data_IF_341784124987
#
_entry.id   IF_341784124987
#
_cell.length_a   1.000
_cell.length_b   1.000
_cell.length_c   1.000
_cell.angle_alpha   90.00
_cell.angle_beta   90.00
_cell.angle_gamma   90.00
#
_symmetry.space_group_name_H-M   'P 1'
#
loop_
_entity.id
_entity.type
_entity.pdbx_description
1 polymer ?
#
# COMPACT_ATOMS: atom_id res chain seq x y z
N UNK A 1 -6.13 -4.54 17.54
CA UNK A 1 -4.20 -4.70 17.38
C UNK A 1 -3.70 -4.88 15.60
N UNK A 2 -3.54 -4.59 14.86
CA UNK A 2 -2.77 -5.09 13.68
C UNK A 2 -2.18 -5.96 13.91
N UNK A 3 -1.91 -7.47 13.72
CA UNK A 3 -1.15 -8.07 13.52
C UNK A 3 0.41 -7.98 13.05
N UNK A 4 1.16 -7.65 13.43
CA UNK A 4 2.80 -7.35 13.34
C UNK A 4 2.92 -8.58 12.18
N UNK A 5 2.87 -8.57 10.89
CA UNK A 5 3.02 -9.41 10.15
C UNK A 5 5.01 -9.82 10.51
N UNK A 6 4.49 -11.86 10.71
CA UNK A 6 5.63 -12.15 10.75
C UNK A 6 6.49 -12.32 9.84
N UNK A 7 8.12 -12.02 10.02
CA UNK A 7 9.30 -11.57 9.03
C UNK A 7 9.22 -13.05 7.77
N UNK A 8 8.37 -14.21 8.24
CA UNK A 8 7.89 -15.10 7.30
C UNK A 8 7.51 -14.93 6.08
N UNK A 9 6.03 -14.12 5.92
CA UNK A 9 5.63 -13.40 5.49
C UNK A 9 6.32 -12.98 3.97
N UNK A 10 7.21 -12.15 3.96
CA UNK A 10 8.04 -11.79 2.93
C UNK A 10 8.58 -12.87 2.33
N UNK A 11 9.20 -13.99 3.02
CA UNK A 11 9.88 -15.15 2.53
C UNK A 11 8.76 -15.97 2.09
N UNK A 12 8.04 -16.41 1.97
CA UNK A 12 7.10 -16.97 1.89
C UNK A 12 6.07 -16.42 0.48
N UNK A 13 6.26 -15.35 0.29
CA UNK A 13 5.63 -14.58 -0.64
C UNK A 13 6.41 -14.43 -2.05
N UNK A 14 7.83 -14.37 -1.74
CA UNK A 14 8.87 -15.00 -2.25
C UNK A 14 8.72 -15.77 -3.19
N UNK A 15 9.05 -16.56 -2.29
CA UNK A 15 8.80 -18.15 -2.44
C UNK A 15 7.29 -18.83 -3.23
N UNK A 16 6.51 -18.22 -3.29
CA UNK A 16 5.03 -18.29 -3.94
C UNK A 16 5.34 -17.53 -5.30
N UNK A 17 6.10 -16.57 -5.62
CA UNK A 17 6.22 -15.92 -6.64
C UNK A 17 6.89 -16.43 -7.70
N UNK A 18 7.51 -17.45 -6.97
CA UNK A 18 8.39 -18.42 -8.13
C UNK A 18 8.56 -19.85 -7.99
N UNK A 19 7.27 -20.15 -7.39
CA UNK A 19 7.31 -21.92 -7.22
C UNK A 19 6.80 -22.13 -8.52
N UNK A 20 6.55 -21.75 -10.11
CA UNK A 20 6.16 -22.25 -11.10
C UNK A 20 7.66 -21.95 -11.87
N UNK A 21 8.07 -21.25 -11.42
CA UNK A 21 9.66 -20.93 -12.10
C UNK A 21 10.34 -22.20 -12.24
N UNK A 22 11.01 -22.30 -13.62
CA UNK A 22 11.71 -24.02 -13.62
C UNK A 22 12.89 -23.52 -13.34
N UNK A 23 13.89 -22.72 -13.32
CA UNK A 23 15.51 -22.16 -12.93
C UNK A 23 15.23 -21.17 -11.92
N UNK A 24 16.08 -21.05 -10.94
CA UNK A 24 16.37 -19.88 -9.83
C UNK A 24 17.67 -19.43 -10.09
N UNK A 25 17.67 -18.38 -11.31
CA UNK A 25 18.77 -17.69 -11.62
C UNK A 25 18.85 -16.62 -11.48
N UNK A 26 20.25 -15.72 -11.40
CA UNK A 26 20.96 -14.91 -11.00
C UNK A 26 19.46 -13.13 -12.52
N UNK A 27 19.37 -13.68 -13.26
CA UNK A 27 18.17 -13.04 -13.82
C UNK A 27 17.27 -13.10 -13.43
N UNK A 28 16.40 -14.03 -12.84
CA UNK A 28 15.52 -14.02 -12.43
C UNK A 28 15.37 -13.09 -10.84
N UNK A 29 16.45 -13.59 -10.08
CA UNK A 29 17.08 -12.82 -8.70
C UNK A 29 17.43 -11.59 -8.90
N UNK A 30 17.30 -10.93 -10.11
CA UNK A 30 17.46 -9.60 -10.02
C UNK A 30 16.32 -8.99 -10.44
N UNK A 31 15.50 -9.51 -10.96
CA UNK A 31 13.89 -9.55 -11.32
C UNK A 31 13.40 -9.33 -10.11
N UNK A 32 13.50 -10.28 -9.63
CA UNK A 32 12.68 -10.46 -7.84
C UNK A 32 13.29 -9.16 -6.88
N UNK A 33 14.57 -8.65 -6.80
CA UNK A 33 15.20 -7.70 -6.26
C UNK A 33 14.72 -6.12 -6.76
N UNK A 34 14.03 -6.23 -8.04
CA UNK A 34 13.91 -5.17 -8.30
C UNK A 34 12.16 -5.17 -8.11
N UNK A 35 11.93 -6.19 -8.37
CA UNK A 35 10.06 -5.94 -7.82
C UNK A 35 9.85 -5.69 -6.47
N UNK A 36 11.19 -6.07 -4.97
CA UNK A 36 10.75 -6.02 -4.32
C UNK A 36 11.14 -4.61 -3.74
N UNK A 37 12.42 -3.41 -4.54
CA UNK A 37 12.35 -2.23 -4.36
C UNK A 37 11.62 -0.85 -4.95
N UNK A 38 10.72 -1.57 -5.99
CA UNK A 38 9.80 -0.76 -6.73
C UNK A 38 8.33 -1.08 -6.46
N UNK A 39 8.05 -2.05 -5.46
CA UNK A 39 6.78 -2.41 -5.39
C UNK A 39 6.80 -3.48 -3.46
N UNK A 40 7.44 -3.35 -3.37
CA UNK A 40 7.43 -3.66 -1.80
C UNK A 40 5.80 -3.89 -1.32
N UNK A 41 5.87 -5.35 -0.47
CA UNK A 41 4.65 -6.36 -0.08
C UNK A 41 3.98 -5.29 0.88
N UNK A 42 2.89 -4.99 1.06
CA UNK A 42 2.10 -4.68 2.51
C UNK A 42 2.41 -3.85 3.08
N UNK A 43 3.20 -3.06 2.17
CA UNK A 43 3.52 -1.41 3.16
C UNK A 43 4.72 -1.58 4.16
N UNK A 44 5.80 -2.51 3.50
CA UNK A 44 7.14 -2.54 3.88
C UNK A 44 7.41 -1.28 3.02
N UNK A 45 8.97 -0.54 3.94
CA UNK A 45 9.81 0.20 3.02
C UNK A 45 11.04 -1.05 2.00
N UNK A 46 11.80 -0.68 1.31
CA UNK A 46 13.17 -1.80 0.48
C UNK A 46 13.82 -2.26 1.61
N UNK A 47 14.15 -1.31 2.60
CA UNK A 47 15.16 -1.47 3.69
C UNK A 47 14.07 -2.50 4.83
N UNK A 48 13.28 -2.54 4.95
CA UNK A 48 12.23 -3.47 6.11
C UNK A 48 12.37 -4.51 5.39
N UNK A 49 11.92 -4.98 3.96
CA UNK A 49 11.84 -6.36 3.55
C UNK A 49 13.44 -6.78 3.18
N UNK A 50 14.30 -6.12 3.04
CA UNK A 50 16.15 -6.57 3.20
C UNK A 50 16.30 -6.88 4.49
N UNK A 51 15.57 -6.76 5.42
CA UNK A 51 16.17 -6.67 6.68
C UNK A 51 15.58 -8.18 6.93
N UNK A 52 14.30 -8.09 6.58
CA UNK A 52 13.63 -9.36 6.98
C UNK A 52 13.82 -10.75 6.19
N UNK A 53 14.66 -10.09 4.62
CA UNK A 53 14.76 -11.43 4.20
C UNK A 53 16.77 -11.78 4.87
N UNK A 54 17.04 -10.95 5.26
CA UNK A 54 18.36 -10.95 5.20
C UNK A 54 18.06 -11.88 6.88
N UNK A 55 17.27 -11.87 7.69
CA UNK A 55 16.98 -12.42 9.26
C UNK A 55 16.44 -13.94 8.73
N UNK A 56 15.53 -14.16 7.72
CA UNK A 56 15.19 -15.36 7.27
C UNK A 56 16.08 -15.95 6.97
N UNK A 57 17.83 -15.61 6.48
CA UNK A 57 18.79 -16.49 6.12
C UNK A 57 19.66 -17.25 7.29
N UNK A 58 19.10 -16.64 8.53
CA UNK A 58 19.67 -17.47 9.79
C UNK A 58 19.46 -19.16 9.74
N UNK A 59 20.60 -19.22 10.01
CA UNK A 59 20.82 -21.26 10.13
C UNK A 59 19.86 -21.64 11.15
N UNK A 60 18.65 -22.23 11.08
CA UNK A 60 17.79 -23.18 11.91
C UNK A 60 16.83 -22.56 11.88
N UNK A 61 16.27 -21.79 11.06
CA UNK A 61 15.03 -21.12 10.41
C UNK A 61 14.52 -22.38 9.47
N UNK A 62 13.83 -23.39 10.24
CA UNK A 62 13.09 -24.41 8.64
C UNK A 62 12.18 -23.74 7.68
N UNK A 63 12.71 -23.13 6.56
CA UNK A 63 11.17 -23.24 5.44
C UNK A 63 10.13 -23.83 5.69
N UNK A 64 10.11 -24.77 6.08
CA UNK A 64 8.31 -25.44 6.27
C UNK A 64 7.99 -25.00 7.61
N UNK A 65 8.81 -24.39 8.46
CA UNK A 65 8.31 -24.07 9.83
C UNK A 65 7.76 -22.21 9.58
N UNK A 66 8.02 -21.36 8.14
CA UNK A 66 7.59 -20.04 8.19
C UNK A 66 6.71 -20.47 7.59
N UNK A 67 6.08 -21.43 6.74
CA UNK A 67 5.08 -21.21 5.75
C UNK A 67 3.83 -21.76 6.38
N UNK A 68 3.79 -22.16 7.63
CA UNK A 68 2.85 -22.69 8.41
C UNK A 68 1.95 -23.97 7.83
N UNK A 69 2.24 -23.79 6.65
CA UNK A 69 1.42 -25.04 6.35
C UNK A 69 2.24 -25.90 5.49
N UNK A 70 2.58 -27.70 5.25
CA UNK A 70 2.76 -28.17 4.25
C UNK A 70 2.58 -27.35 2.44
N UNK A 71 3.03 -26.86 2.14
CA UNK A 71 3.13 -26.56 0.36
C UNK A 71 4.02 -27.74 -0.04
N UNK A 72 3.37 -28.77 -1.06
CA UNK A 72 4.40 -29.33 -2.22
C UNK A 72 5.21 -28.30 -2.47
N UNK A 73 6.28 -27.65 -2.17
CA UNK A 73 6.75 -26.79 -3.19
C UNK A 73 7.50 -27.86 -4.01
N UNK A 74 8.05 -27.91 -5.62
CA UNK A 74 8.67 -28.68 -6.35
C UNK A 74 10.39 -28.17 -5.73
N UNK A 75 10.87 -27.47 -4.72
CA UNK A 75 12.20 -26.77 -4.50
C UNK A 75 12.85 -27.60 -3.00
N UNK A 76 13.82 -27.54 -3.16
CA UNK A 76 14.67 -27.73 -1.47
C UNK A 76 14.94 -27.04 -0.87
N UNK A 77 14.96 -26.70 0.29
CA UNK A 77 15.11 -25.57 1.18
C UNK A 77 16.42 -25.28 0.92
N UNK A 78 17.24 -25.74 0.32
CA UNK A 78 18.82 -25.51 -0.02
C UNK A 78 18.77 -24.58 -1.12
N UNK A 79 17.75 -25.03 -2.95
CA UNK A 79 17.99 -24.24 -3.63
C UNK A 79 16.97 -22.52 -3.06
N UNK A 80 16.10 -22.87 -2.58
CA UNK A 80 15.51 -21.50 -2.41
C UNK A 80 15.84 -20.68 -1.34
N UNK A 81 16.91 -21.22 -0.18
CA UNK A 81 18.39 -20.06 0.52
C UNK A 81 19.27 -19.71 -0.44
N UNK A 82 19.64 -19.98 -1.34
CA UNK A 82 20.75 -20.10 -2.17
C UNK A 82 20.31 -18.50 -3.43
N UNK A 83 18.61 -19.04 -4.20
CA UNK A 83 18.05 -18.34 -4.39
C UNK A 83 17.93 -16.76 -3.89
N UNK A 84 17.48 -16.40 -1.96
CA UNK A 84 17.08 -15.66 -1.52
C UNK A 84 18.65 -14.72 -1.13
N UNK A 85 19.61 -15.68 -1.29
CA UNK A 85 20.92 -14.98 -1.19
C UNK A 85 21.01 -14.33 -2.71
N UNK A 86 20.85 -14.75 -3.61
CA UNK A 86 20.83 -13.58 -4.99
C UNK A 86 20.07 -12.81 -5.21
N UNK A 87 18.98 -12.81 -4.48
CA UNK A 87 17.87 -11.36 -4.65
C UNK A 87 18.83 -10.31 -3.50
N UNK A 88 18.82 -10.79 -2.47
CA UNK A 88 19.81 -9.79 -1.33
C UNK A 88 20.96 -9.04 -2.53
N UNK A 89 22.07 -10.10 -2.75
CA UNK A 89 23.05 -9.56 -3.62
C UNK A 89 22.49 -8.44 -4.77
N UNK A 90 21.96 -8.97 -5.52
CA UNK A 90 20.51 -8.19 -6.50
C UNK A 90 20.51 -7.15 -5.92
N UNK A 91 19.54 -6.68 -5.11
CA UNK A 91 19.27 -5.86 -4.07
C UNK A 91 20.56 -4.65 -3.34
N UNK A 92 21.58 -5.25 -3.14
CA UNK A 92 22.83 -4.71 -2.72
C UNK A 92 23.74 -3.93 -3.67
N UNK A 93 23.00 -4.44 -4.93
CA UNK A 93 24.05 -4.10 -5.95
C UNK A 93 23.29 -3.30 -6.57
N UNK A 94 22.26 -3.04 -6.13
CA UNK A 94 20.94 -1.60 -6.91
C UNK A 94 20.83 -0.58 -5.49
N UNK A 95 21.70 -0.70 -4.71
CA UNK A 95 21.76 0.79 -3.50
C UNK A 95 22.38 2.18 -4.61
N UNK A 96 22.34 3.44 -4.31
CA UNK A 96 20.91 3.24 -3.27
C UNK A 96 19.92 3.11 -3.96
N UNK A 97 18.84 2.58 -3.40
CA UNK A 97 17.83 2.30 -3.09
C UNK A 97 16.72 3.98 -3.66
N UNK A 98 15.74 3.86 -4.75
CA UNK A 98 14.90 4.79 -5.23
C UNK A 98 14.17 4.80 -4.15
N UNK A 99 13.70 6.05 -3.79
CA UNK A 99 12.71 6.56 -2.92
C UNK A 99 11.49 6.11 -3.37
N UNK A 100 10.45 5.62 -2.64
CA UNK A 100 9.40 5.48 -3.03
C UNK A 100 7.90 6.52 -2.82
N UNK A 101 7.87 6.25 -4.33
CA UNK A 101 6.54 7.77 -4.39
C UNK A 101 5.85 8.04 -2.91
N UNK A 102 4.96 7.04 -2.40
CA UNK A 102 4.05 6.26 -1.67
C UNK A 102 4.96 4.76 -1.11
N UNK A 103 3.99 4.81 0.37
CA UNK A 103 4.04 3.46 1.21
C UNK A 103 2.68 3.11 1.36
N UNK A 104 2.10 2.13 1.37
CA UNK A 104 1.21 1.86 2.00
C UNK A 104 1.31 1.79 3.27
N UNK A 105 0.17 1.94 4.39
CA UNK A 105 0.22 2.05 5.74
C UNK A 105 -0.38 0.56 6.16
N UNK A 106 0.67 0.12 7.04
CA UNK A 106 -0.01 -1.35 7.65
C UNK A 106 -0.73 -1.33 8.77
N UNK A 107 -0.76 0.03 9.30
CA UNK A 107 -1.93 0.14 10.47
C UNK A 107 -2.82 0.24 10.36
N UNK A 108 -4.16 0.00 11.42
CA UNK A 108 -5.86 0.12 10.97
C UNK A 108 -5.77 1.72 10.78
N UNK A 109 -6.94 1.92 10.51
CA UNK A 109 -7.10 3.24 10.10
C UNK A 109 -7.00 4.32 11.13
N UNK A 110 -6.37 5.20 10.94
CA UNK A 110 -6.00 6.46 11.73
C UNK A 110 -7.69 6.64 12.67
N UNK A 111 -7.58 6.76 14.07
CA UNK A 111 -8.68 7.48 14.83
C UNK A 111 -9.20 8.46 13.79
N UNK A 112 -10.90 8.53 13.89
CA UNK A 112 -11.35 9.74 13.00
C UNK A 112 -11.45 9.04 11.75
N UNK A 113 -10.82 8.05 11.10
CA UNK A 113 -10.79 7.40 9.26
C UNK A 113 -12.03 8.10 9.01
N UNK A 114 -13.10 7.48 9.38
CA UNK A 114 -14.26 7.59 8.83
C UNK A 114 -15.06 9.13 9.06
N UNK A 115 -14.43 10.06 9.67
CA UNK A 115 -14.94 11.32 9.81
C UNK A 115 -13.84 12.77 9.31
N UNK A 116 -12.80 11.74 8.74
CA UNK A 116 -11.84 12.16 8.12
C UNK A 116 -12.45 13.32 6.98
N UNK A 117 -11.75 14.53 7.00
CA UNK A 117 -12.23 15.70 5.45
C UNK A 117 -11.97 15.07 4.23
N UNK A 118 -12.75 14.56 3.54
CA UNK A 118 -11.89 14.89 1.88
C UNK A 118 -11.66 15.43 1.63
N UNK A 119 -10.44 15.77 1.23
CA UNK A 119 -9.73 16.67 0.30
C UNK A 119 -10.22 16.76 -1.68
N UNK A 120 -10.44 15.48 -2.03
CA UNK A 120 -10.61 15.22 -3.99
C UNK A 120 -11.09 14.08 -4.03
N UNK A 121 -11.70 14.04 -4.79
CA UNK A 121 -12.71 12.91 -6.11
C UNK A 121 -11.55 12.62 -7.05
N UNK A 122 -11.82 11.46 -6.85
CA UNK A 122 -10.96 10.88 -8.05
C UNK A 122 -12.45 10.12 -9.17
N UNK A 123 -12.32 10.77 -10.44
CA UNK A 123 -13.42 10.32 -11.45
C UNK A 123 -12.80 8.96 -12.03
N UNK A 124 -11.34 8.06 -12.15
CA UNK A 124 -11.72 6.99 -12.09
C UNK A 124 -12.14 6.13 -11.33
N UNK A 125 -12.91 4.91 -11.77
CA UNK A 125 -13.27 4.10 -10.90
C UNK A 125 -12.41 3.29 -9.98
N UNK A 126 -12.97 2.64 -8.88
CA UNK A 126 -11.90 1.82 -8.24
C UNK A 126 -10.85 0.78 -9.11
N UNK A 127 -11.50 -0.01 -9.80
CA UNK A 127 -10.35 -1.27 -10.59
C UNK A 127 -9.53 -0.47 -11.85
N UNK A 128 -9.62 0.83 -11.76
CA UNK A 128 -8.59 1.50 -12.43
C UNK A 128 -7.72 2.09 -11.82
N UNK A 129 -7.71 2.86 -10.58
CA UNK A 129 -7.15 2.78 -9.54
C UNK A 129 -6.51 1.77 -8.75
N UNK A 130 -6.69 1.11 -8.63
CA UNK A 130 -5.55 -0.48 -8.40
C UNK A 130 -5.05 -0.86 -9.28
N UNK A 131 -5.07 -0.62 -10.91
CA UNK A 131 -4.40 -0.86 -11.82
C UNK A 131 -2.80 -0.09 -11.77
N UNK A 132 -3.37 1.48 -11.95
CA UNK A 132 -2.42 2.54 -11.86
C UNK A 132 -1.29 2.54 -10.70
N UNK A 133 -2.06 1.95 -9.93
CA UNK A 133 -1.55 2.17 -8.41
C UNK A 133 -0.77 0.90 -8.07
N UNK A 134 -0.78 -0.08 -8.86
CA UNK A 134 -0.36 -1.71 -8.47
C UNK A 134 -0.78 -2.21 -7.17
N UNK A 135 -1.65 -1.48 -6.62
CA UNK A 135 -1.89 -1.47 -5.09
C UNK A 135 -3.83 -1.81 -5.03
N UNK A 136 -4.00 -2.90 -4.28
CA UNK A 136 -5.75 -3.22 -3.63
C UNK A 136 -5.94 -2.25 -2.59
N UNK A 137 -7.20 -1.71 -3.27
CA UNK A 137 -8.21 -0.68 -1.52
C UNK A 137 -8.50 -2.68 -1.00
N UNK A 138 -8.42 -2.12 0.50
CA UNK A 138 -8.27 -3.22 1.49
C UNK A 138 -10.01 -2.95 1.75
N UNK A 139 -10.70 -4.27 2.01
CA UNK A 139 -12.37 -4.32 2.42
C UNK A 139 -12.08 -4.05 4.18
N UNK A 140 -12.83 -2.64 4.16
CA UNK A 140 -12.99 -2.36 5.90
C UNK A 140 -13.81 -2.70 6.63
N UNK A 141 -13.77 -2.99 7.69
CA UNK A 141 -14.62 -3.82 8.78
C UNK A 141 -16.16 -3.04 8.95
N UNK A 142 -16.45 -1.94 8.61
CA UNK A 142 -17.07 -0.91 8.70
C UNK A 142 -18.10 -1.01 7.14
N UNK A 143 -17.37 -1.57 6.36
CA UNK A 143 -17.87 -1.61 4.67
C UNK A 143 -17.34 -1.02 4.03
N UNK A 144 -17.53 -0.98 2.56
CA UNK A 144 -16.04 -0.54 1.97
C UNK A 144 -14.99 -0.82 1.81
N UNK A 145 -14.11 0.32 0.90
CA UNK A 145 -13.18 -0.11 0.84
C UNK A 145 -12.02 0.96 1.02
N UNK A 146 -11.14 0.71 1.24
CA UNK A 146 -9.98 2.14 1.08
C UNK A 146 -8.12 1.57 1.55
N UNK A 147 -7.51 2.20 1.50
CA UNK A 147 -5.74 2.35 1.30
C UNK A 147 -5.39 3.47 1.68
N UNK A 148 -4.87 3.69 3.14
CA UNK A 148 -4.06 4.00 3.50
C UNK A 148 -2.70 4.12 3.24
N UNK A 149 -2.10 5.52 2.78
CA UNK A 149 -1.43 5.94 2.28
C UNK A 149 -0.35 6.72 2.95
N UNK A 150 1.70 6.71 2.90
CA UNK A 150 1.87 7.57 3.31
C UNK A 150 3.10 7.85 2.46
N UNK A 151 3.07 9.10 1.73
CA UNK A 151 3.95 9.63 0.45
C UNK A 151 5.39 10.32 1.11
N UNK A 152 5.69 9.91 0.20
CA UNK A 152 7.24 10.36 0.28
C UNK A 152 7.22 11.71 0.83
N UNK A 153 6.37 12.20 1.08
CA UNK A 153 7.03 13.98 1.66
C UNK A 153 6.13 13.80 3.27
N UNK A 154 6.27 12.73 3.72
CA UNK A 154 5.57 11.77 4.70
C UNK A 154 4.12 12.55 5.12
N UNK A 155 3.26 13.33 4.35
CA UNK A 155 2.13 13.63 4.74
C UNK A 155 1.32 11.69 4.25
N UNK A 156 0.05 11.73 5.31
CA UNK A 156 -0.77 10.73 5.33
C UNK A 156 -2.13 11.00 4.72
N UNK A 157 -2.34 10.09 3.87
CA UNK A 157 -3.87 10.12 2.73
C UNK A 157 -4.54 8.61 2.94
N UNK A 158 -5.64 8.80 2.60
CA UNK A 158 -5.87 7.55 2.25
C UNK A 158 -6.98 7.91 1.15
N UNK A 159 -7.17 6.76 0.11
CA UNK A 159 -8.45 6.38 -0.93
C UNK A 159 -9.68 5.56 -0.11
N UNK A 160 -10.61 6.28 -0.56
CA UNK A 160 -11.90 5.26 -0.07
C UNK A 160 -12.89 5.09 -1.06
N UNK A 161 -13.35 3.87 -1.17
CA UNK A 161 -14.77 4.06 -2.09
C UNK A 161 -15.76 2.74 -1.12
N UNK A 162 -17.26 3.50 -1.38
CA UNK A 162 -18.16 2.75 -0.19
C UNK A 162 -18.24 1.48 -1.41
N UNK A 163 -18.37 1.23 -1.91
CA UNK A 163 -18.21 -0.08 -2.77
C UNK A 163 -17.49 -0.14 -4.10
N UNK A 164 -17.28 -1.63 -4.46
CA UNK A 164 -16.48 -1.60 -5.57
C UNK A 164 -16.99 -1.10 -6.94
N UNK A 165 -16.35 -0.22 -7.83
CA UNK A 165 -16.88 0.39 -8.97
C UNK A 165 -17.06 1.80 -8.41
N UNK A 166 -17.41 2.33 -7.32
CA UNK A 166 -17.45 3.84 -6.79
C UNK A 166 -16.36 4.84 -7.09
N UNK A 167 -16.75 6.08 -7.14
CA UNK A 167 -16.34 7.16 -7.37
C UNK A 167 -14.97 6.66 -5.93
N UNK A 168 -13.32 7.02 -6.18
CA UNK A 168 -12.73 7.19 -5.00
C UNK A 168 -12.45 8.47 -4.44
N UNK A 169 -12.89 8.62 -3.09
CA UNK A 169 -12.05 9.64 -2.07
C UNK A 169 -10.99 10.20 -1.92
N UNK A 170 -9.54 10.90 -1.66
CA UNK A 170 -9.11 11.11 -1.09
C UNK A 170 -9.10 11.79 0.28
N UNK A 171 -8.68 10.97 1.22
CA UNK A 171 -8.73 11.57 2.69
C UNK A 171 -7.63 12.16 3.46
N UNK A 172 -7.58 13.04 3.68
CA UNK A 172 -6.57 13.64 4.66
C UNK A 172 -6.37 13.65 6.24
N UNK A 173 -5.58 13.22 6.89
CA UNK A 173 -5.43 12.65 7.96
C UNK A 173 -5.62 13.45 8.77
N UNK A 174 -6.54 13.75 9.63
CA UNK A 174 -7.08 14.82 11.26
C UNK A 174 -5.72 14.84 11.51
N UNK A 175 -5.62 16.50 11.92
CA UNK A 175 -4.17 16.80 12.74
C UNK A 175 -3.13 17.17 12.06
N UNK A 176 -3.41 16.84 10.61
CA UNK A 176 -1.92 17.01 9.36
C UNK A 176 -1.80 18.75 9.82
N UNK A 177 -0.15 18.76 10.40
CA UNK A 177 -0.05 20.31 10.27
C UNK A 177 -0.05 21.49 8.58
N UNK A 178 0.04 20.57 7.85
CA UNK A 178 -0.17 21.09 6.30
C UNK A 178 -1.54 21.56 5.64
N UNK A 179 -1.87 22.77 5.54
CA UNK A 179 -2.75 22.69 4.31
C UNK A 179 -3.17 21.90 3.67
N UNK A 180 -4.48 21.49 3.47
CA UNK A 180 -5.25 20.77 2.77
C UNK A 180 -4.68 20.59 0.75
N UNK A 181 -4.86 21.63 0.63
CA UNK A 181 -4.30 22.11 -0.74
C UNK A 181 -2.66 21.88 -1.15
N UNK A 182 -1.74 21.54 -0.05
CA UNK A 182 -0.24 21.05 -0.26
C UNK A 182 -0.47 19.70 0.10
N UNK A 183 -0.76 19.44 0.60
CA UNK A 183 -1.47 17.64 0.69
C UNK A 183 -1.76 17.44 -0.49
N UNK A 184 -2.89 17.48 -1.03
CA UNK A 184 -3.43 17.29 -2.90
C UNK A 184 -2.47 17.70 -3.57
N UNK A 185 -1.79 18.61 -3.35
CA UNK A 185 -0.72 19.15 -4.56
C UNK A 185 0.27 17.84 -4.48
N UNK A 186 1.08 17.79 -2.55
CA UNK A 186 1.99 16.44 -2.75
C UNK A 186 1.50 14.86 -3.27
N UNK A 187 -0.01 14.54 -3.15
CA UNK A 187 -0.60 13.46 -3.48
C UNK A 187 -0.83 13.44 -4.99
N UNK A 188 -0.86 14.54 -5.87
CA UNK A 188 -1.28 14.89 -7.30
C UNK A 188 0.31 14.96 -7.91
N UNK A 189 1.50 15.20 -7.25
CA UNK A 189 2.71 15.23 -7.61
C UNK A 189 3.40 13.36 -8.13
N UNK A 190 3.37 12.96 -6.98
CA UNK A 190 3.59 10.91 -6.69
C UNK A 190 2.44 10.45 -7.49
N UNK A 191 1.25 10.78 -7.50
CA UNK A 191 0.27 9.59 -8.21
C UNK A 191 0.24 9.72 -9.22
N UNK A 192 -0.33 8.48 -10.16
CA UNK A 192 -0.74 8.62 -11.50
C UNK A 192 -1.78 9.05 -12.19
N UNK A 193 -2.19 10.33 -11.55
CA UNK A 193 -3.47 10.55 -12.12
C UNK A 193 -3.19 12.45 -12.90
N UNK A 194 -3.95 12.37 -14.19
CA UNK A 194 -4.02 13.99 -14.34
C UNK A 194 -4.31 14.75 -13.70
N UNK A 195 -4.71 16.13 -13.28
CA UNK A 195 -5.12 16.82 -12.96
C UNK A 195 -7.11 17.06 -13.20
N UNK A 196 -6.90 17.02 -14.35
CA UNK A 196 -8.13 16.56 -14.84
C UNK A 196 -9.44 15.40 -14.49
N UNK A 197 -8.92 14.66 -14.11
CA UNK A 197 -9.36 13.54 -13.72
C UNK A 197 -9.39 13.55 -12.21
N UNK A 198 -9.05 14.37 -11.37
CA UNK A 198 -9.34 14.54 -9.67
C UNK A 198 -10.12 16.25 -9.23
N UNK A 199 -11.08 15.91 -8.90
CA UNK A 199 -12.00 17.08 -8.34
C UNK A 199 -11.62 17.50 -7.09
N UNK A 200 -10.94 18.84 -7.09
CA UNK A 200 -10.70 19.06 -5.44
C UNK A 200 -11.84 19.81 -4.83
N UNK A 201 -11.75 19.11 -3.88
CA UNK A 201 -12.91 19.56 -2.89
C UNK A 201 -12.45 20.24 -1.68
N UNK A 202 -11.64 20.89 -1.23
CA UNK A 202 -11.54 22.13 -0.39
C UNK A 202 -11.97 23.46 -1.38
N UNK A 203 -12.09 23.40 -2.92
CA UNK A 203 -12.52 24.50 -3.24
C UNK A 203 -13.60 24.66 -3.42
N UNK A 204 -14.52 24.12 -3.21
CA UNK A 204 -16.00 24.04 -3.25
C UNK A 204 -16.97 24.19 -1.91
N UNK A 205 -15.85 23.71 -0.65
CA UNK A 205 -16.55 24.33 0.61
C UNK A 205 -16.33 25.79 0.76
N UNK A 206 -15.75 27.03 0.01
CA UNK A 206 -15.03 28.10 0.30
C UNK A 206 -16.68 28.97 -0.60
N UNK A 207 -17.95 28.41 -1.35
CA UNK A 207 -18.47 28.96 -1.95
C UNK A 207 -20.36 28.88 -1.61
N UNK A 208 -20.52 28.37 -0.41
CA UNK A 208 -21.66 27.91 0.28
C UNK A 208 -21.89 29.12 1.59
N UNK A 209 -21.73 30.48 1.07
CA UNK A 209 -22.48 31.32 1.87
C UNK A 209 -23.44 32.25 1.30
N UNK A 210 -24.48 31.55 2.29
CA UNK A 210 -25.53 32.33 2.37
C UNK A 210 -26.82 32.21 0.88
N UNK A 211 -27.63 31.20 1.18
CA UNK A 211 -29.40 31.51 0.80
C UNK A 211 -29.69 30.78 1.68
N UNK A 212 -31.01 31.12 2.39
CA UNK A 212 -31.56 30.81 3.57
C UNK A 212 -32.64 29.60 3.89
N UNK A 213 -32.92 28.67 4.36
CA UNK A 213 -34.49 28.50 5.05
C UNK A 213 -34.29 27.11 5.08
N UNK A 214 -34.55 26.99 6.21
CA UNK A 214 -36.07 26.06 6.69
C UNK A 214 -35.86 24.65 7.30
N UNK A 215 -36.32 24.08 8.22
CA UNK A 215 -37.06 23.70 9.52
C UNK A 215 -36.81 21.93 9.35
N UNK A 216 -36.00 21.62 10.68
CA UNK A 216 -36.04 20.56 11.58
C UNK A 216 -37.69 20.43 10.91
N UNK A 217 -37.41 18.74 11.03
CA UNK A 217 -38.67 17.89 11.44
C UNK A 217 -37.96 16.28 11.88
N UNK A 218 -38.23 16.63 13.33
CA UNK A 218 -38.20 15.13 14.12
C UNK A 218 -39.33 14.34 13.88
N UNK A 219 -39.06 12.80 13.31
CA UNK A 219 -40.60 12.05 14.13
C UNK A 219 -39.88 10.59 14.83
N UNK A 220 -39.87 10.77 15.95
CA UNK A 220 -40.41 9.64 16.74
C UNK A 220 -40.82 8.46 15.68
N UNK A 221 -40.10 7.20 15.68
CA UNK A 221 -41.44 5.78 16.54
C UNK A 221 -40.57 4.68 16.84
#
# INVERSE_FOLDING_TARGET
MARAIPPERIVYILLYSVQYERELDDALALTRARALLLEPVEGYTPEEEYALLREAKRPGAELASLLGTPIAIPRTDEEFRDFVLRVLDAMDSLRPWPELPFIPSREPPWPGFAQSPPIALLKPDTRTVETRMHRYLLHAEQGGYWLPLRLNSGDEVALTAPERNAAIKVLMREGSARAPEEVLAAFLHVMPFAPDEVEDLHVAGGAQGDDGGGALLLHHR
#
